data_IF_161853403518
#
_entry.id   IF_161853403518
#
_cell.length_a   1.000
_cell.length_b   1.000
_cell.length_c   1.000
_cell.angle_alpha   90.00
_cell.angle_beta   90.00
_cell.angle_gamma   90.00
#
_symmetry.space_group_name_H-M   'P 1'
#
loop_
_entity.id
_entity.type
_entity.pdbx_description
1 polymer ?
#
# COMPACT_ATOMS: atom_id res chain seq x y z
N UNK A 1 -19.63 -31.48 72.20
CA UNK A 1 -20.16 -32.45 70.81
C UNK A 1 -20.29 -31.58 70.02
N UNK A 2 -19.52 -32.56 68.35
CA UNK A 2 -19.12 -33.45 68.11
C UNK A 2 -18.00 -32.93 66.73
N UNK A 3 -16.92 -33.23 67.42
CA UNK A 3 -15.89 -34.50 66.17
C UNK A 3 -15.65 -33.76 64.95
N UNK A 4 -14.32 -33.86 64.57
CA UNK A 4 -13.58 -33.73 63.72
C UNK A 4 -13.17 -35.52 62.95
N UNK A 5 -12.74 -35.89 62.10
CA UNK A 5 -11.57 -35.45 61.42
C UNK A 5 -11.05 -35.51 60.45
N UNK A 6 -10.05 -34.86 59.24
CA UNK A 6 -9.33 -34.92 58.74
C UNK A 6 -9.14 -35.86 56.88
N UNK A 7 -8.07 -35.17 55.96
CA UNK A 7 -6.90 -35.52 55.37
C UNK A 7 -6.73 -34.52 54.64
N UNK A 8 -5.15 -33.73 54.92
CA UNK A 8 -4.11 -34.29 54.67
C UNK A 8 -4.43 -34.69 52.91
N UNK A 9 -3.16 -34.14 52.15
CA UNK A 9 -1.50 -33.81 52.37
C UNK A 9 -1.00 -33.42 51.26
N UNK A 10 -0.13 -32.34 51.23
CA UNK A 10 1.48 -31.78 50.46
C UNK A 10 1.34 -31.79 49.01
N UNK A 11 2.21 -31.21 48.83
CA UNK A 11 3.74 -30.69 49.13
C UNK A 11 4.01 -29.59 48.15
N UNK A 12 4.92 -28.56 48.47
CA UNK A 12 6.01 -27.78 47.85
C UNK A 12 6.30 -27.75 46.23
N UNK A 13 6.09 -26.51 45.83
CA UNK A 13 6.98 -25.32 45.62
C UNK A 13 8.50 -25.70 44.70
N UNK A 14 8.69 -25.26 43.70
CA UNK A 14 10.07 -24.90 42.91
C UNK A 14 9.90 -23.81 42.12
N UNK A 15 10.61 -22.77 43.00
CA UNK A 15 11.08 -21.70 42.12
C UNK A 15 12.22 -22.11 41.76
N UNK A 16 12.75 -21.90 40.51
CA UNK A 16 14.16 -21.82 39.45
C UNK A 16 14.43 -20.40 38.89
N UNK A 17 14.99 -19.73 39.23
CA UNK A 17 15.23 -17.76 37.61
C UNK A 17 16.25 -18.62 36.74
N UNK A 18 16.21 -18.29 35.53
CA UNK A 18 16.87 -17.97 34.58
C UNK A 18 17.48 -17.09 34.22
N UNK A 19 18.89 -17.21 35.19
CA UNK A 19 19.87 -15.97 34.34
C UNK A 19 20.36 -16.02 33.39
N UNK A 20 20.17 -15.19 32.18
CA UNK A 20 21.33 -14.39 31.71
C UNK A 20 21.88 -15.74 30.45
N UNK A 21 21.76 -15.57 28.96
CA UNK A 21 22.65 -15.59 28.03
C UNK A 21 22.89 -13.88 27.31
N UNK A 22 23.70 -13.18 27.61
CA UNK A 22 24.03 -12.31 26.58
C UNK A 22 24.55 -12.85 25.70
N UNK A 23 23.79 -13.23 24.47
CA UNK A 23 24.39 -13.32 23.41
C UNK A 23 24.28 -11.74 22.23
N UNK A 24 25.97 -11.45 22.50
CA UNK A 24 26.23 -10.75 21.08
C UNK A 24 26.40 -11.64 19.98
N UNK A 25 25.73 -11.89 19.31
CA UNK A 25 25.66 -12.60 18.07
C UNK A 25 25.06 -11.54 16.96
N UNK A 26 26.07 -11.47 16.17
CA UNK A 26 25.66 -10.55 14.82
C UNK A 26 24.85 -11.72 13.80
N UNK A 27 23.72 -11.75 13.09
CA UNK A 27 23.43 -12.33 12.33
C UNK A 27 22.42 -11.59 11.42
N UNK A 28 22.28 -11.82 10.06
CA UNK A 28 22.81 -10.72 9.22
C UNK A 28 22.01 -9.74 8.81
N UNK A 29 22.71 -8.94 8.27
CA UNK A 29 21.84 -8.09 7.47
C UNK A 29 20.67 -8.70 6.68
N UNK A 30 19.48 -8.89 6.21
CA UNK A 30 18.88 -9.80 5.12
C UNK A 30 18.90 -7.92 4.79
N UNK A 31 19.99 -7.95 3.37
CA UNK A 31 19.98 -7.38 2.20
C UNK A 31 18.96 -8.37 1.37
N UNK A 32 17.41 -8.04 1.82
CA UNK A 32 16.62 -8.94 1.27
C UNK A 32 16.82 -7.37 -0.63
N UNK A 33 16.39 -8.76 -1.74
CA UNK A 33 16.52 -7.99 -2.87
C UNK A 33 16.11 -6.41 -2.96
N UNK A 34 16.74 -5.36 -3.14
CA UNK A 34 16.66 -4.06 -3.75
C UNK A 34 15.11 -4.17 -4.41
N UNK A 35 14.02 -3.50 -3.54
CA UNK A 35 12.91 -3.52 -4.16
C UNK A 35 12.73 -3.19 -5.71
N UNK A 36 12.78 -3.69 -6.51
CA UNK A 36 13.09 -4.01 -8.29
C UNK A 36 12.05 -2.07 -8.23
N UNK A 37 12.91 -1.03 -9.21
CA UNK A 37 12.76 -0.14 -8.75
C UNK A 37 11.52 0.13 -9.07
N UNK A 38 10.46 0.78 -8.05
CA UNK A 38 9.29 0.58 -8.55
C UNK A 38 8.66 1.91 -9.50
N UNK A 39 8.13 1.45 -10.66
CA UNK A 39 7.58 2.41 -11.35
C UNK A 39 6.96 3.58 -11.07
N UNK A 40 7.37 4.79 -11.56
CA UNK A 40 6.50 5.67 -11.25
C UNK A 40 4.99 5.70 -11.85
N UNK A 41 3.80 6.09 -10.75
CA UNK A 41 2.23 5.71 -11.37
C UNK A 41 1.85 7.33 -11.84
N UNK A 42 1.59 7.31 -13.49
CA UNK A 42 0.48 8.26 -13.39
C UNK A 42 -0.75 8.11 -13.67
N UNK A 43 -1.78 9.48 -13.11
CA UNK A 43 -2.92 9.43 -13.44
C UNK A 43 -3.14 10.32 -14.39
N UNK A 44 -3.47 10.44 -15.56
CA UNK A 44 -4.71 11.37 -16.16
C UNK A 44 -5.86 11.85 -16.19
N UNK A 45 -6.52 12.93 -15.56
CA UNK A 45 -8.22 12.71 -15.66
C UNK A 45 -8.38 14.09 -16.89
N UNK A 46 -9.35 13.41 -17.66
CA UNK A 46 -9.57 14.33 -19.05
C UNK A 46 -11.04 14.43 -19.25
N UNK A 47 -11.60 15.66 -19.98
CA UNK A 47 -13.33 15.50 -20.45
C UNK A 47 -13.93 16.37 -19.40
N UNK A 48 -14.82 16.01 -18.99
CA UNK A 48 -16.14 17.13 -18.59
C UNK A 48 -16.31 18.16 -19.36
N UNK A 49 -17.55 19.25 -19.19
CA UNK A 49 -18.14 20.24 -20.15
C UNK A 49 -17.22 21.40 -20.53
N UNK A 50 -16.11 21.43 -19.29
CA UNK A 50 -15.59 22.47 -19.21
C UNK A 50 -13.85 21.83 -20.31
N UNK A 51 -14.13 20.80 -20.16
CA UNK A 51 -12.61 20.18 -21.10
C UNK A 51 -11.95 19.96 -19.86
N UNK A 52 -11.17 19.45 -18.60
CA UNK A 52 -10.17 19.16 -18.08
C UNK A 52 -9.15 18.69 -18.86
N UNK A 53 -7.90 18.13 -17.76
CA UNK A 53 -6.71 17.56 -18.02
C UNK A 53 -6.13 17.72 -17.24
N UNK A 54 -5.90 17.29 -16.36
CA UNK A 54 -5.23 17.10 -15.21
C UNK A 54 -4.18 15.86 -14.75
N UNK A 55 -2.96 15.91 -14.45
CA UNK A 55 -1.79 14.86 -14.78
C UNK A 55 -1.59 14.63 -13.48
N UNK A 56 -1.84 13.73 -12.32
CA UNK A 56 -1.07 13.07 -10.92
C UNK A 56 0.16 12.18 -11.54
N UNK A 57 1.44 12.47 -11.02
CA UNK A 57 2.23 11.68 -11.05
C UNK A 57 2.86 11.57 -9.45
N UNK A 58 3.14 10.14 -9.04
CA UNK A 58 3.60 10.05 -7.83
C UNK A 58 5.02 9.30 -8.28
N UNK A 59 5.95 9.22 -7.66
CA UNK A 59 7.03 8.83 -7.35
C UNK A 59 7.21 7.44 -6.85
N UNK A 60 8.12 7.10 -6.96
CA UNK A 60 8.31 5.59 -5.99
C UNK A 60 8.89 5.69 -4.42
N UNK A 61 9.33 6.81 -3.95
CA UNK A 61 9.40 7.21 -2.46
C UNK A 61 7.80 7.93 -1.89
N UNK A 62 7.18 8.27 -3.02
CA UNK A 62 5.58 8.66 -2.71
C UNK A 62 5.55 10.57 -2.70
N UNK A 63 6.40 10.94 -3.04
CA UNK A 63 6.60 12.46 -3.67
C UNK A 63 5.48 12.56 -4.64
N UNK A 64 4.57 13.42 -4.66
CA UNK A 64 3.55 13.21 -6.33
C UNK A 64 3.67 14.73 -6.58
N UNK A 65 3.52 14.86 -7.80
CA UNK A 65 3.26 16.07 -8.45
C UNK A 65 1.88 16.02 -9.44
N UNK A 66 0.76 17.32 -8.98
CA UNK A 66 -0.25 17.42 -9.98
C UNK A 66 -0.19 18.26 -10.76
N UNK A 67 -0.18 18.28 -12.40
CA UNK A 67 -0.58 19.20 -13.05
C UNK A 67 -1.76 19.47 -13.33
N UNK A 68 -2.65 20.93 -13.47
CA UNK A 68 -3.68 21.24 -13.30
C UNK A 68 -3.85 21.49 -15.45
N UNK A 69 -4.90 21.83 -15.42
CA UNK A 69 -5.30 22.26 -17.09
C UNK A 69 -4.41 23.30 -17.64
N UNK A 70 -4.22 24.64 -16.33
CA UNK A 70 -3.84 25.86 -16.73
C UNK A 70 -2.09 25.56 -16.58
N UNK A 71 -1.43 24.51 -16.23
CA UNK A 71 -0.34 24.35 -15.71
C UNK A 71 0.19 24.48 -14.37
N UNK A 72 -0.63 24.70 -13.63
CA UNK A 72 -0.50 25.19 -12.58
C UNK A 72 0.45 23.85 -11.77
N UNK A 73 0.96 23.62 -10.71
CA UNK A 73 1.96 22.58 -10.31
C UNK A 73 1.70 22.48 -8.65
N UNK A 74 1.12 21.46 -8.47
CA UNK A 74 0.99 21.34 -6.93
C UNK A 74 1.96 20.28 -6.95
N UNK A 75 2.48 20.10 -5.28
CA UNK A 75 3.43 18.89 -4.99
C UNK A 75 2.70 18.49 -3.59
N UNK A 76 3.94 17.41 -3.18
CA UNK A 76 2.98 16.71 -1.39
C UNK A 76 4.01 15.64 -1.94
N UNK A 77 3.27 14.81 -0.71
CA UNK A 77 4.03 13.45 -0.06
C UNK A 77 2.88 12.29 0.16
N UNK A 78 2.57 11.35 -0.38
CA UNK A 78 1.47 10.33 0.35
C UNK A 78 1.81 9.96 1.80
N UNK A 79 1.17 9.82 2.67
CA UNK A 79 1.41 9.17 3.97
C UNK A 79 2.19 7.70 3.27
N UNK A 80 2.71 7.09 4.23
CA UNK A 80 3.03 5.67 4.54
C UNK A 80 2.07 4.78 4.10
N UNK A 81 0.91 4.71 4.44
CA UNK A 81 0.17 3.72 4.46
C UNK A 81 -0.54 4.44 3.23
N UNK A 82 -0.90 5.11 2.65
CA UNK A 82 -0.70 5.44 1.21
C UNK A 82 -0.37 4.78 0.20
N UNK A 83 1.08 4.57 0.30
CA UNK A 83 2.15 4.53 -0.68
C UNK A 83 2.32 3.06 -0.67
N UNK A 84 2.39 2.49 0.76
CA UNK A 84 2.00 0.86 0.78
C UNK A 84 0.60 0.52 -0.14
N UNK A 85 0.03 1.25 0.33
CA UNK A 85 -1.67 0.62 -0.16
C UNK A 85 -0.80 0.51 -2.01
N UNK A 86 -0.78 1.56 -2.34
CA UNK A 86 -0.42 1.94 -3.72
C UNK A 86 0.36 1.13 -4.59
N UNK A 87 1.44 0.54 -3.57
CA UNK A 87 2.61 -0.27 -4.29
C UNK A 87 1.87 -1.64 -4.39
N UNK A 88 1.10 -2.31 -3.55
CA UNK A 88 -0.14 -3.37 -3.29
C UNK A 88 -0.93 -3.55 -4.51
N UNK A 89 -1.30 -2.15 -4.94
CA UNK A 89 -2.11 -1.98 -6.00
C UNK A 89 -1.50 -2.25 -7.46
N UNK A 90 -0.12 -1.47 -7.23
CA UNK A 90 0.22 -1.65 -8.89
C UNK A 90 1.02 -3.06 -8.94
N UNK A 91 1.15 -3.59 -7.92
CA UNK A 91 1.78 -5.04 -8.08
C UNK A 91 0.23 -6.38 -8.05
N UNK A 92 -0.32 -5.58 -8.23
CA UNK A 92 -2.21 -6.58 -8.26
C UNK A 92 -1.75 -6.86 -9.55
N UNK A 93 -1.68 -8.72 -9.61
CA UNK A 93 -1.89 -8.91 -11.03
C UNK A 93 -3.35 -9.26 -11.73
N UNK A 94 -4.07 -8.76 -11.50
CA UNK A 94 -5.50 -8.07 -11.88
C UNK A 94 -5.43 -6.41 -12.19
N UNK A 95 -4.77 -5.73 -12.32
CA UNK A 95 -4.57 -4.69 -13.06
C UNK A 95 -4.03 -5.24 -14.72
N UNK A 96 -3.44 -5.80 -14.66
CA UNK A 96 -2.85 -6.57 -15.83
C UNK A 96 -4.10 -6.70 -17.02
N UNK A 97 -5.42 -7.95 -15.97
CA UNK A 97 -6.57 -8.01 -16.63
C UNK A 97 -7.13 -6.76 -16.88
N UNK A 98 -7.24 -5.70 -16.04
CA UNK A 98 -8.09 -4.46 -16.27
C UNK A 98 -7.16 -3.82 -17.73
N UNK A 99 -6.19 -3.39 -17.53
CA UNK A 99 -5.60 -2.99 -18.47
C UNK A 99 -5.93 -4.09 -19.62
N UNK A 100 -6.54 -4.81 -20.58
CA UNK A 100 -7.26 -5.62 -21.25
C UNK A 100 -7.86 -5.19 -21.90
N UNK A 101 -9.25 -4.61 -20.74
CA UNK A 101 -10.30 -4.44 -20.90
C UNK A 101 -10.25 -3.28 -21.66
N UNK A 102 -11.64 -3.22 -22.94
CA UNK A 102 -11.98 -1.92 -23.55
C UNK A 102 -13.21 -1.12 -22.93
N UNK A 103 -12.49 -0.10 -23.36
CA UNK A 103 -13.26 0.79 -22.22
C UNK A 103 -14.29 1.38 -23.64
N UNK A 104 -14.82 1.58 -23.47
CA UNK A 104 -16.17 2.02 -24.21
C UNK A 104 -16.63 3.16 -24.61
N UNK A 105 -16.36 3.57 -25.68
CA UNK A 105 -17.24 5.14 -26.21
C UNK A 105 -18.46 5.64 -25.26
N UNK A 106 -17.85 6.66 -24.61
CA UNK A 106 -19.48 7.15 -23.78
C UNK A 106 -19.51 8.63 -24.90
N UNK A 107 -21.37 8.59 -24.69
CA UNK A 107 -21.98 9.68 -25.43
C UNK A 107 -22.46 10.51 -24.19
N UNK A 108 -21.75 10.74 -23.36
CA UNK A 108 -21.81 11.74 -22.15
C UNK A 108 -21.16 12.69 -22.72
N UNK A 109 -21.75 13.66 -22.39
CA UNK A 109 -20.77 15.01 -23.09
C UNK A 109 -19.93 15.57 -21.82
N UNK A 110 -20.31 15.09 -20.64
CA UNK A 110 -19.78 15.57 -19.50
C UNK A 110 -19.20 14.31 -18.25
N UNK A 111 -18.80 13.13 -19.39
CA UNK A 111 -18.15 12.56 -18.81
C UNK A 111 -16.49 12.57 -18.68
N UNK A 112 -16.17 12.06 -17.68
CA UNK A 112 -14.33 12.23 -17.20
C UNK A 112 -14.17 10.91 -17.91
N UNK A 113 -13.03 10.90 -18.57
CA UNK A 113 -12.09 10.13 -18.43
C UNK A 113 -10.80 9.53 -17.57
N UNK A 114 -10.39 8.46 -16.95
CA UNK A 114 -9.43 8.52 -16.29
C UNK A 114 -8.40 7.46 -16.94
N UNK A 115 -6.86 7.60 -17.37
CA UNK A 115 -5.97 6.93 -17.52
C UNK A 115 -4.81 6.73 -16.41
N UNK A 116 -5.03 5.45 -16.18
CA UNK A 116 -3.72 5.32 -14.69
C UNK A 116 -2.96 4.55 -16.19
N UNK A 117 -1.12 4.81 -15.97
CA UNK A 117 -0.06 3.99 -16.06
C UNK A 117 1.10 3.53 -15.15
N UNK A 118 1.28 2.53 -15.11
CA UNK A 118 1.80 1.64 -13.99
C UNK A 118 3.08 1.05 -14.97
N UNK A 119 3.95 1.81 -14.72
CA UNK A 119 5.65 1.04 -15.64
C UNK A 119 4.87 1.00 -17.33
N UNK A 120 4.80 -0.47 -17.72
CA UNK A 120 4.36 -0.56 -18.90
C UNK A 120 3.14 -0.38 -18.86
N UNK A 121 2.18 -0.63 -18.11
CA UNK A 121 0.70 -1.32 -17.54
C UNK A 121 0.12 0.08 -18.06
N UNK A 122 -1.08 0.19 -18.32
CA UNK A 122 -1.90 0.76 -18.98
C UNK A 122 -3.57 0.51 -18.97
N UNK A 123 -4.47 1.03 -18.07
CA UNK A 123 -5.70 1.27 -17.95
C UNK A 123 -6.50 2.62 -17.80
N UNK A 124 -7.78 1.93 -18.24
CA UNK A 124 -8.90 3.22 -18.56
C UNK A 124 -10.09 2.87 -18.05
N UNK A 125 -10.78 4.40 -17.37
CA UNK A 125 -11.92 4.25 -17.27
C UNK A 125 -12.73 5.59 -17.36
N UNK A 126 -14.03 5.51 -17.41
CA UNK A 126 -14.90 6.54 -17.66
C UNK A 126 -16.29 7.09 -16.38
N UNK A 127 -16.40 8.27 -15.77
CA UNK A 127 -17.20 8.15 -14.77
C UNK A 127 -18.42 9.15 -15.27
#
# INVERSE_FOLDING_TARGET
MRATPVAATLLAALLTPLAGCAQNGATPASGGPAPATAAPVVLTKSGGIVGLKDTVTVQPDGRWTRVDRAGTSHTGRLSDADLDRLRQLATDSRLAAEAAATVPATMCADAFSYRLTVGPTTTGYVD
#
